data_IF_018815370276
#
_entry.id   IF_018815370276
#
_cell.length_a   1.000
_cell.length_b   1.000
_cell.length_c   1.000
_cell.angle_alpha   90.00
_cell.angle_beta   90.00
_cell.angle_gamma   90.00
#
_symmetry.space_group_name_H-M   'P 1'
#
loop_
_entity.id
_entity.type
_entity.pdbx_description
1 polymer ?
#
# COMPACT_ATOMS: atom_id res chain seq x y z
N UNK A 1 18.93 -37.00 19.29
CA UNK A 1 20.73 -35.79 19.51
C UNK A 1 20.41 -34.37 19.72
N UNK A 2 21.25 -34.03 20.63
CA UNK A 2 21.83 -32.88 21.18
C UNK A 2 22.42 -32.23 20.24
N UNK A 3 21.78 -31.12 19.29
CA UNK A 3 22.79 -30.31 18.85
C UNK A 3 23.63 -29.33 19.63
N UNK A 4 25.04 -29.19 20.26
CA UNK A 4 25.93 -27.93 21.08
C UNK A 4 26.38 -27.17 20.21
N UNK A 5 25.86 -25.72 20.47
CA UNK A 5 26.40 -24.66 20.43
C UNK A 5 27.67 -24.21 20.06
N UNK A 6 28.56 -24.14 19.52
CA UNK A 6 29.84 -23.35 19.36
C UNK A 6 30.05 -21.84 20.50
N UNK A 7 29.83 -22.40 21.79
CA UNK A 7 29.69 -20.73 23.01
C UNK A 7 31.21 -20.28 22.68
N UNK A 8 31.83 -19.10 22.75
CA UNK A 8 32.95 -17.87 23.25
C UNK A 8 33.36 -18.28 24.25
N UNK A 9 32.49 -18.68 25.45
CA UNK A 9 32.98 -18.85 26.82
C UNK A 9 33.28 -20.03 26.90
N UNK A 10 32.87 -21.17 26.28
CA UNK A 10 33.40 -22.48 26.68
C UNK A 10 35.10 -22.89 25.61
N UNK A 11 35.43 -22.03 25.17
CA UNK A 11 36.83 -22.31 24.21
C UNK A 11 38.13 -22.49 25.08
N UNK A 12 37.56 -21.81 26.76
CA UNK A 12 38.76 -21.85 27.55
C UNK A 12 39.11 -23.16 28.36
N UNK A 13 37.79 -24.00 28.09
CA UNK A 13 37.69 -25.54 28.47
C UNK A 13 37.55 -26.74 27.71
N UNK A 14 37.12 -26.31 26.24
CA UNK A 14 36.59 -27.63 25.57
C UNK A 14 36.90 -27.07 24.30
N UNK A 15 38.01 -27.84 23.46
CA UNK A 15 38.26 -27.94 22.09
C UNK A 15 37.11 -28.40 21.46
N UNK A 16 36.66 -27.72 20.48
CA UNK A 16 35.76 -28.20 19.27
C UNK A 16 35.94 -28.72 17.68
N UNK A 17 35.53 -29.60 17.58
CA UNK A 17 35.53 -29.90 16.01
C UNK A 17 34.85 -29.41 15.16
N UNK A 18 35.41 -29.85 13.81
CA UNK A 18 34.62 -29.00 12.76
C UNK A 18 33.23 -28.92 13.04
N UNK A 19 32.33 -27.83 12.48
CA UNK A 19 31.46 -27.20 12.37
C UNK A 19 30.64 -28.19 11.40
N UNK A 20 29.21 -29.13 12.51
CA UNK A 20 28.80 -30.23 11.31
C UNK A 20 27.48 -29.73 10.63
N UNK A 21 27.12 -28.36 11.47
CA UNK A 21 26.03 -27.54 10.76
C UNK A 21 25.67 -26.38 11.30
N UNK A 22 24.99 -25.49 10.88
CA UNK A 22 24.79 -24.45 11.11
C UNK A 22 23.23 -23.46 11.51
N UNK A 23 23.07 -23.61 12.90
CA UNK A 23 22.17 -23.15 12.92
C UNK A 23 21.33 -21.63 12.95
N UNK A 24 20.38 -21.45 12.76
CA UNK A 24 19.99 -20.00 12.29
C UNK A 24 19.09 -19.95 13.32
N UNK A 25 18.75 -18.44 14.19
CA UNK A 25 17.83 -18.17 15.38
C UNK A 25 16.70 -17.29 14.34
N UNK A 26 15.85 -17.27 15.10
CA UNK A 26 14.15 -16.81 14.73
C UNK A 26 13.79 -16.57 16.16
N UNK A 27 13.16 -14.99 15.74
CA UNK A 27 12.43 -14.13 16.66
C UNK A 27 10.70 -14.83 16.46
N UNK A 28 9.79 -15.65 17.38
CA UNK A 28 8.89 -15.30 17.17
C UNK A 28 8.20 -14.17 17.45
N UNK A 29 6.72 -13.47 16.54
CA UNK A 29 6.12 -12.67 17.03
C UNK A 29 4.80 -13.25 17.02
N UNK A 30 3.73 -12.42 17.67
CA UNK A 30 2.16 -12.71 17.28
C UNK A 30 1.99 -11.60 15.80
N UNK A 31 1.59 -12.72 15.42
CA UNK A 31 0.82 -12.00 13.56
C UNK A 31 0.38 -11.16 14.06
N UNK A 32 0.45 -9.85 13.19
CA UNK A 32 0.03 -8.82 13.21
C UNK A 32 -1.26 -8.81 13.09
N UNK A 33 -1.97 -7.81 13.21
CA UNK A 33 -3.24 -7.25 13.39
C UNK A 33 -3.15 -6.67 11.90
N UNK A 34 -4.67 -6.99 11.39
CA UNK A 34 -4.32 -6.17 9.75
C UNK A 34 -4.65 -4.20 9.94
N UNK A 35 -3.47 -3.80 9.09
CA UNK A 35 -4.03 -2.68 9.23
C UNK A 35 -5.09 -2.30 8.83
N UNK A 36 -6.11 -1.95 8.95
CA UNK A 36 -7.09 -1.04 8.39
C UNK A 36 -6.89 0.39 8.30
N UNK A 37 -6.43 0.83 7.43
CA UNK A 37 -5.99 2.02 6.35
C UNK A 37 -7.69 2.23 6.14
N UNK A 38 -8.40 3.26 6.68
CA UNK A 38 -9.70 4.07 6.17
C UNK A 38 -9.59 4.83 4.64
N UNK A 39 -8.02 5.14 4.62
CA UNK A 39 -7.56 5.49 3.48
C UNK A 39 -7.29 4.41 2.07
N UNK A 40 -7.56 3.46 2.21
CA UNK A 40 -7.93 2.17 0.98
C UNK A 40 -8.47 2.36 -0.15
N UNK A 41 -9.28 3.33 -0.23
CA UNK A 41 -10.43 4.07 -1.08
C UNK A 41 -9.66 4.33 -2.48
N UNK A 42 -8.91 5.99 -1.44
CA UNK A 42 -7.81 6.37 -2.59
C UNK A 42 -6.95 6.32 -2.70
N UNK A 43 -6.44 5.01 -1.89
CA UNK A 43 -5.03 4.66 -2.33
C UNK A 43 -4.67 3.88 -3.58
N UNK A 44 -5.46 3.33 -4.18
CA UNK A 44 -5.31 3.12 -5.96
C UNK A 44 -4.80 3.75 -6.71
N UNK A 45 -4.69 5.21 -6.48
CA UNK A 45 -4.25 6.03 -7.36
C UNK A 45 -3.33 6.90 -6.80
N UNK A 46 -2.11 7.71 -7.36
CA UNK A 46 -1.54 8.38 -6.75
C UNK A 46 -2.43 9.95 -6.63
N UNK A 47 -1.40 10.87 -5.86
CA UNK A 47 -2.38 12.49 -5.56
C UNK A 47 -1.93 12.76 -6.67
N UNK A 48 -1.36 12.92 -7.68
CA UNK A 48 -0.81 13.13 -8.93
C UNK A 48 -1.93 12.53 -10.14
N UNK A 49 -2.63 11.47 -10.37
CA UNK A 49 -3.37 10.83 -11.11
C UNK A 49 -4.25 11.71 -10.90
N UNK A 50 -4.90 11.32 -9.31
CA UNK A 50 -6.65 12.65 -8.92
C UNK A 50 -5.84 13.96 -9.70
N UNK A 51 -5.01 14.59 -9.27
CA UNK A 51 -5.15 16.05 -9.84
C UNK A 51 -5.40 16.05 -11.83
N UNK A 52 -4.93 15.05 -12.23
CA UNK A 52 -4.68 15.02 -13.55
C UNK A 52 -6.50 14.46 -14.21
N UNK A 53 -6.84 14.00 -13.32
CA UNK A 53 -8.06 13.56 -13.36
C UNK A 53 -9.12 14.70 -13.58
N UNK A 54 -8.96 15.55 -12.27
CA UNK A 54 -9.68 17.00 -11.89
C UNK A 54 -9.54 18.10 -13.27
N UNK A 55 -8.02 18.09 -13.37
CA UNK A 55 -7.84 19.11 -14.40
C UNK A 55 -8.34 18.19 -16.16
N UNK A 56 -8.20 16.96 -16.69
CA UNK A 56 -9.20 16.36 -17.49
C UNK A 56 -10.73 17.21 -17.80
N UNK A 57 -11.03 16.71 -16.50
CA UNK A 57 -12.26 17.19 -16.51
C UNK A 57 -12.89 18.97 -16.61
N UNK A 58 -11.77 19.18 -16.17
CA UNK A 58 -11.69 20.71 -16.69
C UNK A 58 -11.33 21.55 -18.16
N UNK A 59 -10.67 20.82 -19.04
CA UNK A 59 -10.04 21.16 -19.70
C UNK A 59 -11.01 20.79 -21.00
N UNK A 60 -12.01 19.30 -20.77
CA UNK A 60 -12.61 18.39 -21.98
C UNK A 60 -14.19 19.23 -21.71
N UNK A 61 -14.76 20.01 -20.74
CA UNK A 61 -15.98 21.05 -20.40
C UNK A 61 -15.53 22.23 -21.92
N UNK A 62 -15.02 22.30 -21.82
CA UNK A 62 -14.36 23.74 -22.58
C UNK A 62 -14.13 23.08 -23.89
N UNK A 63 -13.56 22.31 -24.26
CA UNK A 63 -13.14 21.60 -25.42
C UNK A 63 -14.84 20.96 -26.15
N UNK A 64 -15.59 20.59 -25.32
CA UNK A 64 -17.25 20.55 -26.33
C UNK A 64 -17.52 21.63 -26.01
N UNK A 65 -17.81 22.57 -25.31
CA UNK A 65 -18.19 23.98 -25.92
C UNK A 65 -17.53 25.06 -26.99
N UNK A 66 -16.46 24.61 -26.81
CA UNK A 66 -15.72 25.16 -28.35
C UNK A 66 -15.90 24.09 -29.41
N UNK A 67 -15.90 23.06 -29.80
CA UNK A 67 -16.07 22.85 -30.82
C UNK A 67 -17.69 22.78 -30.72
N UNK A 68 -18.34 22.93 -30.56
CA UNK A 68 -20.09 23.33 -30.67
C UNK A 68 -20.20 24.83 -31.64
N UNK A 69 -19.44 25.47 -30.23
CA UNK A 69 -19.22 27.17 -30.91
C UNK A 69 -18.55 27.30 -32.40
N UNK A 70 -17.21 26.09 -32.67
CA UNK A 70 -16.28 26.83 -33.63
C UNK A 70 -17.58 25.94 -34.68
N UNK A 71 -18.57 24.85 -34.71
CA UNK A 71 -18.99 24.32 -35.82
C UNK A 71 -20.39 25.59 -36.13
N UNK A 72 -21.02 25.68 -34.95
CA UNK A 72 -22.03 26.99 -35.19
C UNK A 72 -21.54 28.32 -35.86
N UNK A 73 -20.33 28.14 -35.59
CA UNK A 73 -19.41 29.85 -36.56
C UNK A 73 -19.35 29.31 -37.65
N UNK A 74 -18.91 28.03 -38.19
CA UNK A 74 -18.13 27.71 -39.61
C UNK A 74 -19.56 27.26 -40.75
N UNK A 75 -20.11 26.40 -39.88
CA UNK A 75 -21.26 25.87 -40.41
C UNK A 75 -23.19 26.97 -40.92
N UNK A 76 -23.36 27.89 -40.22
CA UNK A 76 -24.25 28.71 -40.30
C UNK A 76 -25.49 27.67 -40.10
N UNK A 77 -25.37 26.73 -39.15
CA UNK A 77 -26.38 25.80 -38.95
C UNK A 77 -27.13 26.25 -38.08
N UNK A 78 -28.51 26.99 -38.79
CA UNK A 78 -29.58 27.69 -37.86
C UNK A 78 -30.52 26.47 -37.06
N UNK A 79 -30.12 24.85 -36.66
CA UNK A 79 -31.14 24.56 -35.90
C UNK A 79 -29.48 24.02 -34.86
N UNK A 80 -28.61 24.39 -34.75
CA UNK A 80 -27.35 23.93 -34.07
C UNK A 80 -28.13 24.60 -32.79
N UNK A 81 -28.27 23.84 -31.57
CA UNK A 81 -28.35 23.98 -29.78
C UNK A 81 -26.90 24.21 -29.55
N UNK A 82 -26.39 25.56 -28.99
CA UNK A 82 -25.68 25.95 -28.34
C UNK A 82 -25.91 25.74 -26.73
N UNK A 83 -25.23 25.01 -26.38
CA UNK A 83 -25.08 24.64 -24.83
C UNK A 83 -24.35 25.80 -23.97
N UNK A 84 -24.53 26.12 -23.10
CA UNK A 84 -23.71 27.36 -22.38
C UNK A 84 -22.68 26.19 -21.59
N UNK A 85 -21.69 26.76 -21.61
CA UNK A 85 -20.22 26.23 -20.69
C UNK A 85 -20.43 25.36 -19.60
N UNK A 86 -21.37 25.59 -17.86
CA UNK A 86 -21.85 25.27 -17.19
C UNK A 86 -22.43 23.66 -17.27
N UNK A 87 -23.42 23.82 -18.99
CA UNK A 87 -23.77 22.74 -18.38
C UNK A 87 -23.14 21.29 -19.36
N UNK A 88 -22.08 21.92 -19.93
CA UNK A 88 -21.04 20.69 -20.78
C UNK A 88 -20.42 20.58 -19.93
N UNK A 89 -19.62 21.07 -18.80
CA UNK A 89 -19.14 20.62 -17.50
C UNK A 89 -19.89 19.84 -16.73
N UNK A 90 -21.00 20.29 -16.31
CA UNK A 90 -21.90 19.05 -15.46
C UNK A 90 -22.04 18.03 -16.35
N UNK A 91 -21.94 17.79 -17.82
CA UNK A 91 -22.35 16.76 -18.56
C UNK A 91 -20.77 15.73 -18.16
N UNK A 92 -20.16 16.57 -18.76
CA UNK A 92 -18.37 15.73 -18.15
C UNK A 92 -18.51 15.24 -17.25
N UNK A 93 -18.73 16.18 -16.46
CA UNK A 93 -18.94 15.13 -14.37
C UNK A 93 -19.73 14.05 -14.88
N UNK A 94 -20.86 14.55 -15.13
CA UNK A 94 -22.14 13.42 -14.79
C UNK A 94 -21.64 12.05 -16.14
N UNK A 95 -20.84 12.36 -16.72
CA UNK A 95 -20.37 11.02 -17.66
C UNK A 95 -19.52 10.41 -16.58
N UNK A 96 -18.70 10.78 -16.23
CA UNK A 96 -17.82 10.15 -15.06
C UNK A 96 -17.75 9.47 -14.04
N UNK A 97 -19.34 10.34 -13.60
CA UNK A 97 -19.77 9.14 -12.47
C UNK A 97 -20.93 8.35 -13.08
N UNK A 98 -20.64 7.72 -14.63
CA UNK A 98 -21.56 6.91 -15.37
C UNK A 98 -22.96 7.32 -15.53
N UNK A 99 -23.02 9.00 -14.82
CA UNK A 99 -24.80 9.14 -15.04
C UNK A 99 -25.14 9.15 -15.99
N UNK A 100 -26.08 9.30 -16.72
CA UNK A 100 -26.76 9.71 -18.06
C UNK A 100 -27.37 11.14 -17.75
N UNK A 101 -27.33 11.48 -19.25
CA UNK A 101 -27.13 13.05 -19.62
C UNK A 101 -28.20 13.21 -20.33
N UNK A 102 -29.32 14.22 -20.19
CA UNK A 102 -29.98 14.44 -21.42
C UNK A 102 -29.22 15.40 -22.77
N UNK A 103 -28.22 15.35 -23.07
CA UNK A 103 -27.41 16.53 -23.77
C UNK A 103 -27.08 15.10 -24.84
N UNK A 104 -27.71 15.21 -25.88
CA UNK A 104 -27.80 14.85 -27.15
C UNK A 104 -27.46 14.85 -28.17
N UNK A 105 -25.80 14.83 -28.64
CA UNK A 105 -25.25 15.02 -29.82
C UNK A 105 -25.43 14.80 -31.17
N UNK A 106 -26.04 15.71 -31.52
CA UNK A 106 -26.96 15.72 -33.45
C UNK A 106 -26.04 15.66 -33.97
N UNK A 107 -24.41 15.63 -34.29
CA UNK A 107 -23.86 15.58 -34.86
C UNK A 107 -22.73 14.38 -35.00
N UNK A 108 -22.39 14.20 -36.18
CA UNK A 108 -21.02 13.17 -35.96
C UNK A 108 -19.92 13.75 -35.56
N UNK A 109 -19.50 14.66 -35.75
CA UNK A 109 -18.28 15.38 -35.10
C UNK A 109 -18.48 15.62 -33.52
N UNK A 110 -19.65 15.80 -32.53
CA UNK A 110 -19.97 15.56 -31.52
C UNK A 110 -19.78 14.15 -30.74
N UNK A 111 -20.38 13.77 -31.68
CA UNK A 111 -20.94 11.66 -31.46
C UNK A 111 -18.72 11.22 -31.41
N UNK A 112 -18.09 11.70 -32.53
CA UNK A 112 -16.93 10.80 -31.91
C UNK A 112 -15.89 11.61 -30.59
N UNK A 113 -16.76 12.79 -30.35
CA UNK A 113 -15.94 13.37 -29.12
C UNK A 113 -16.88 13.44 -27.77
N UNK A 114 -18.03 12.85 -28.10
CA UNK A 114 -18.74 11.89 -27.30
C UNK A 114 -18.21 10.45 -26.78
N UNK A 115 -17.91 9.56 -28.08
CA UNK A 115 -17.54 8.10 -27.78
C UNK A 115 -16.20 8.09 -26.97
N UNK A 116 -15.11 9.17 -27.57
CA UNK A 116 -13.77 9.06 -27.43
C UNK A 116 -13.68 9.21 -25.65
N UNK A 117 -14.40 10.22 -25.15
CA UNK A 117 -14.66 10.56 -23.75
C UNK A 117 -15.32 9.53 -22.52
N UNK A 118 -16.20 8.84 -23.43
CA UNK A 118 -16.95 7.81 -23.12
C UNK A 118 -15.72 6.57 -22.75
N UNK A 119 -14.29 6.38 -24.07
CA UNK A 119 -14.00 5.49 -24.03
C UNK A 119 -13.03 5.78 -22.66
N UNK A 120 -12.43 6.94 -22.59
CA UNK A 120 -11.42 7.53 -21.52
C UNK A 120 -11.62 6.76 -19.93
N UNK A 121 -13.46 7.44 -20.33
CA UNK A 121 -13.85 7.38 -18.34
C UNK A 121 -13.99 5.32 -18.24
N UNK A 122 -14.08 4.77 -19.43
CA UNK A 122 -14.54 3.29 -19.19
C UNK A 122 -13.38 2.98 -18.83
N UNK A 123 -12.36 3.14 -19.36
CA UNK A 123 -10.52 2.76 -19.09
C UNK A 123 -10.01 3.04 -18.13
N UNK A 124 -10.51 4.41 -17.63
CA UNK A 124 -10.20 4.99 -16.31
C UNK A 124 -10.86 3.92 -15.31
N UNK A 125 -12.50 4.24 -14.94
CA UNK A 125 -13.11 3.25 -14.27
C UNK A 125 -12.34 1.83 -14.11
N UNK A 126 -12.30 1.12 -15.12
CA UNK A 126 -11.25 -0.40 -15.47
C UNK A 126 -10.47 -0.21 -14.18
N UNK A 127 -9.57 0.96 -14.57
CA UNK A 127 -8.20 0.70 -13.90
C UNK A 127 -8.18 1.03 -12.44
N UNK A 128 -9.06 2.24 -12.32
CA UNK A 128 -9.00 2.25 -11.04
C UNK A 128 -10.09 0.85 -10.19
N UNK A 129 -10.86 0.46 -10.60
CA UNK A 129 -11.45 -0.91 -10.01
C UNK A 129 -10.68 -1.87 -9.68
N UNK A 130 -9.56 -2.44 -10.95
CA UNK A 130 -8.56 -3.06 -10.65
C UNK A 130 -8.04 -2.90 -9.75
N UNK A 131 -7.00 -1.90 -9.76
CA UNK A 131 -6.10 -1.49 -8.67
C UNK A 131 -6.89 -1.50 -6.73
N UNK A 132 -8.16 -1.05 -7.26
CA UNK A 132 -8.58 -1.22 -6.10
C UNK A 132 -8.71 -2.47 -5.55
N UNK A 133 -9.10 -3.41 -6.46
CA UNK A 133 -9.17 -5.17 -6.12
C UNK A 133 -8.18 -5.44 -5.60
N UNK A 134 -6.87 -5.41 -6.40
CA UNK A 134 -5.78 -5.87 -6.37
C UNK A 134 -5.03 -5.32 -4.88
N UNK A 135 -5.31 -3.94 -4.66
CA UNK A 135 -5.15 -3.49 -3.06
C UNK A 135 -5.76 -3.89 -1.74
N UNK A 136 -7.46 -4.79 -2.27
CA UNK A 136 -8.44 -5.04 -1.04
C UNK A 136 -7.74 -6.66 -1.22
N UNK A 137 -7.51 -6.96 -1.77
CA UNK A 137 -6.70 -8.58 -2.02
C UNK A 137 -5.50 -8.69 -1.14
N UNK A 138 -4.71 -7.90 -1.03
CA UNK A 138 -3.08 -7.74 -0.35
C UNK A 138 -3.43 -7.11 1.35
N UNK A 139 -3.74 -8.40 1.35
CA UNK A 139 -3.82 -8.27 2.88
C UNK A 139 -2.52 -7.34 3.58
N UNK A 140 -2.47 -6.01 3.53
CA UNK A 140 -1.26 -5.27 4.48
C UNK A 140 -1.03 -5.57 5.76
N UNK A 141 0.29 -6.29 6.21
CA UNK A 141 0.22 -6.33 7.76
C UNK A 141 1.44 -5.62 7.77
N UNK A 142 1.96 -4.55 9.17
CA UNK A 142 2.46 -4.01 9.36
C UNK A 142 3.42 -4.94 10.45
N UNK A 143 4.27 -5.45 11.02
CA UNK A 143 5.60 -5.41 11.66
C UNK A 143 5.61 -4.96 12.67
N UNK A 144 5.51 -5.25 13.66
CA UNK A 144 6.08 -4.10 14.87
C UNK A 144 7.96 -3.74 14.87
N UNK A 145 8.02 -4.48 14.22
CA UNK A 145 9.36 -5.27 14.83
C UNK A 145 10.26 -5.34 13.32
N UNK A 146 11.40 -5.17 12.42
CA UNK A 146 11.53 -5.30 11.53
C UNK A 146 12.94 -5.77 11.47
N UNK A 147 13.69 -4.87 12.42
CA UNK A 147 15.28 -4.84 12.72
C UNK A 147 15.40 -5.42 14.02
N UNK A 148 16.65 -5.80 14.18
CA UNK A 148 16.85 -6.89 15.55
C UNK A 148 17.36 -5.06 16.23
N UNK A 149 17.68 -4.23 15.67
CA UNK A 149 17.40 -2.49 16.41
C UNK A 149 15.97 -2.09 16.83
N UNK A 150 15.18 -2.79 16.52
CA UNK A 150 13.86 -2.48 16.89
C UNK A 150 13.75 -2.76 18.19
N UNK A 151 14.25 -4.25 18.63
CA UNK A 151 13.49 -5.05 19.69
C UNK A 151 14.53 -4.48 20.70
N UNK A 152 15.89 -3.22 20.72
CA UNK A 152 16.64 -2.66 21.08
C UNK A 152 16.06 -1.53 21.99
N UNK A 153 15.46 -0.53 20.83
CA UNK A 153 15.29 0.76 20.95
C UNK A 153 14.21 0.72 21.63
N UNK A 154 12.73 0.28 20.78
CA UNK A 154 11.64 0.16 21.41
C UNK A 154 11.59 -0.88 22.75
N UNK A 155 10.58 -0.35 23.49
CA UNK A 155 10.46 -1.28 25.32
C UNK A 155 10.10 -2.05 25.35
N UNK A 156 10.04 -3.56 24.24
CA UNK A 156 9.15 -4.46 23.94
C UNK A 156 9.96 -5.49 25.05
N UNK A 157 9.16 -5.86 25.30
CA UNK A 157 9.04 -6.64 26.24
C UNK A 157 9.48 -8.53 25.74
N UNK A 158 10.74 -9.17 25.57
CA UNK A 158 10.84 -10.46 24.96
C UNK A 158 11.70 -11.31 25.60
N UNK A 159 11.33 -12.76 25.22
CA UNK A 159 11.76 -13.36 26.48
C UNK A 159 12.38 -14.43 25.73
N UNK A 160 13.29 -14.62 26.56
CA UNK A 160 14.10 -16.29 25.62
C UNK A 160 13.81 -17.78 27.01
N UNK A 161 14.06 -18.73 26.54
CA UNK A 161 14.67 -19.48 27.47
C UNK A 161 16.37 -19.71 28.00
N UNK A 162 16.01 -19.73 29.57
CA UNK A 162 16.89 -20.08 30.36
C UNK A 162 17.67 -20.61 29.81
N UNK A 163 19.46 -21.11 29.86
CA UNK A 163 20.24 -21.79 29.66
C UNK A 163 20.44 -22.00 28.15
N UNK A 164 20.55 -20.79 27.25
CA UNK A 164 20.67 -21.47 26.10
C UNK A 164 21.35 -20.13 25.20
N UNK A 165 21.80 -20.75 24.35
CA UNK A 165 23.08 -20.37 23.75
C UNK A 165 22.91 -18.70 23.63
N UNK A 166 21.84 -18.14 23.14
CA UNK A 166 21.27 -17.10 23.29
C UNK A 166 21.33 -16.44 24.88
N UNK A 167 21.47 -16.45 25.43
CA UNK A 167 21.04 -15.97 26.88
C UNK A 167 23.67 -15.97 27.21
N UNK A 168 23.96 -16.81 26.72
CA UNK A 168 25.54 -16.17 26.91
C UNK A 168 25.89 -15.41 25.68
N UNK A 169 25.02 -15.22 24.87
CA UNK A 169 25.33 -14.06 23.63
C UNK A 169 24.94 -12.65 23.89
N UNK A 170 23.51 -12.55 24.65
CA UNK A 170 22.67 -11.47 24.91
C UNK A 170 23.27 -10.59 26.28
N UNK A 171 23.73 -11.84 27.40
CA UNK A 171 24.55 -11.32 28.64
C UNK A 171 25.30 -11.84 28.93
N UNK A 172 26.98 -10.80 28.74
CA UNK A 172 27.98 -11.51 29.15
C UNK A 172 28.09 -11.49 30.53
N UNK A 173 27.04 -10.74 31.59
CA UNK A 173 27.97 -10.67 32.96
C UNK A 173 27.06 -11.36 34.04
N UNK A 174 25.78 -12.59 33.47
CA UNK A 174 24.96 -13.45 34.71
C UNK A 174 25.82 -14.41 34.80
N UNK A 175 26.29 -14.53 36.04
CA UNK A 175 26.96 -15.54 36.22
C UNK A 175 26.76 -16.77 37.63
N UNK A 176 25.39 -16.20 37.70
CA UNK A 176 24.30 -16.68 39.17
C UNK A 176 23.97 -17.84 38.39
N UNK A 177 24.39 -19.35 38.30
CA UNK A 177 23.36 -20.39 38.22
C UNK A 177 22.53 -20.63 39.39
N UNK A 178 21.34 -20.08 39.27
CA UNK A 178 20.14 -20.62 40.18
C UNK A 178 19.63 -21.35 39.50
N UNK A 179 19.50 -22.65 40.03
CA UNK A 179 19.04 -24.18 39.50
C UNK A 179 17.93 -24.44 39.19
N UNK A 180 17.11 -23.36 38.57
CA UNK A 180 15.30 -23.83 37.98
C UNK A 180 15.93 -23.97 36.70
N UNK A 181 16.24 -25.19 36.18
CA UNK A 181 16.12 -25.59 34.39
C UNK A 181 14.40 -25.67 34.02
N UNK A 182 14.14 -24.87 33.02
CA UNK A 182 13.50 -24.65 31.97
C UNK A 182 12.48 -23.31 32.77
N UNK A 183 13.01 -22.24 33.38
CA UNK A 183 12.20 -20.79 32.81
C UNK A 183 12.07 -20.34 32.57
N UNK A 184 11.28 -19.40 31.64
CA UNK A 184 11.29 -18.24 31.07
C UNK A 184 11.36 -17.12 31.15
N UNK A 185 12.88 -16.71 31.32
CA UNK A 185 13.35 -15.26 31.64
C UNK A 185 12.66 -14.10 30.90
N UNK A 186 11.91 -12.91 31.34
CA UNK A 186 11.19 -11.79 30.45
C UNK A 186 12.77 -10.97 30.49
N UNK A 187 13.42 -10.51 29.60
CA UNK A 187 14.49 -9.65 29.21
C UNK A 187 14.01 -8.19 29.27
N UNK A 188 14.64 -7.04 29.57
CA UNK A 188 13.91 -5.93 29.53
C UNK A 188 15.58 -5.10 29.58
N UNK A 189 15.74 -4.39 28.44
CA UNK A 189 16.69 -4.09 28.05
C UNK A 189 17.29 -3.29 29.05
N UNK A 190 18.00 -2.88 29.82
CA UNK A 190 18.02 -1.74 30.84
C UNK A 190 19.09 -0.71 29.86
N UNK A 191 18.65 0.27 30.10
CA UNK A 191 19.24 1.62 28.93
C UNK A 191 20.90 1.91 29.35
#
# INVERSE_FOLDING_TARGET
AAFLPVLPKAWSYIHFSTNLDIGEWYVMMRRPKESATGSGLLAPFTTSVWVLILLSLLVVGPLIHFIILLRARLCKDDESKIFPLPSCVWFVYGALLKQGTTLSPTTDSSRLLFATWWIFITILTAYYTANLTAFLTLSRFTLQVNEKKDIASKHYQWVARKGHAIEALTNPHIESYDNEIGSILPYRLAK
#
